data_IF_779005120138
#
_entry.id   IF_779005120138
#
_cell.length_a   1.000
_cell.length_b   1.000
_cell.length_c   1.000
_cell.angle_alpha   90.00
_cell.angle_beta   90.00
_cell.angle_gamma   90.00
#
_symmetry.space_group_name_H-M   'P 1'
#
loop_
_entity.id
_entity.type
_entity.pdbx_description
1 polymer ?
#
# COMPACT_ATOMS: atom_id res chain seq x y z
N UNK A 1 1.55 -14.11 -25.59
CA UNK A 1 0.37 -12.39 -25.09
C UNK A 1 1.48 -11.85 -25.97
N UNK A 2 0.98 -10.83 -26.84
CA UNK A 2 1.81 -9.60 -28.05
C UNK A 2 1.59 -8.01 -27.00
N UNK A 3 3.17 -7.78 -26.81
CA UNK A 3 2.96 -6.81 -25.90
C UNK A 3 1.84 -5.78 -25.62
N UNK A 4 1.57 -4.89 -26.72
CA UNK A 4 0.42 -4.41 -26.51
C UNK A 4 -0.95 -4.84 -26.15
N UNK A 5 -1.01 -5.73 -25.88
CA UNK A 5 -2.17 -6.66 -25.82
C UNK A 5 -2.00 -6.94 -24.27
N UNK A 6 -0.71 -7.54 -23.85
CA UNK A 6 -0.32 -7.43 -22.35
C UNK A 6 -0.49 -6.01 -21.37
N UNK A 7 -0.29 -4.83 -22.26
CA UNK A 7 -0.28 -3.56 -21.66
C UNK A 7 -1.90 -3.05 -21.62
N UNK A 8 -3.07 -3.39 -22.43
CA UNK A 8 -4.33 -3.13 -22.29
C UNK A 8 -4.88 -4.04 -21.45
N UNK A 9 -3.90 -5.38 -21.18
CA UNK A 9 -5.01 -5.92 -20.08
C UNK A 9 -4.41 -5.65 -18.45
N UNK A 10 -3.13 -5.31 -18.76
CA UNK A 10 -2.82 -4.14 -17.57
C UNK A 10 -3.39 -2.88 -17.07
N UNK A 11 -3.59 -2.35 -18.06
CA UNK A 11 -4.26 -0.80 -17.54
C UNK A 11 -6.03 -1.45 -17.30
N UNK A 12 -6.41 -2.50 -17.77
CA UNK A 12 -7.79 -2.83 -17.52
C UNK A 12 -7.78 -3.67 -15.87
N UNK A 13 -6.84 -4.40 -16.29
CA UNK A 13 -6.46 -4.94 -14.18
C UNK A 13 -6.58 -3.44 -13.42
N UNK A 14 -5.73 -2.91 -13.96
CA UNK A 14 -5.23 -1.73 -12.53
C UNK A 14 -6.14 -0.85 -12.58
N UNK A 15 -7.29 -0.85 -13.41
CA UNK A 15 -8.72 0.29 -13.39
C UNK A 15 -9.70 -0.75 -12.85
N UNK A 16 -9.51 -2.15 -12.45
CA UNK A 16 -10.79 -2.58 -12.14
C UNK A 16 -11.21 -2.85 -10.88
N UNK A 17 -12.50 -2.86 -10.12
CA UNK A 17 -12.64 -3.41 -8.92
C UNK A 17 -12.49 -4.09 -7.84
N UNK A 18 -11.61 -5.36 -8.91
CA UNK A 18 -11.18 -6.41 -8.11
C UNK A 18 -9.92 -6.11 -7.60
N UNK A 19 -9.36 -5.13 -8.43
CA UNK A 19 -7.56 -5.09 -8.17
C UNK A 19 -7.69 -3.59 -7.01
N UNK A 20 -8.60 -2.82 -7.37
CA UNK A 20 -9.05 -1.78 -5.92
C UNK A 20 -9.55 -2.67 -4.31
N UNK A 21 -10.11 -3.49 -4.58
CA UNK A 21 -10.71 -3.99 -3.33
C UNK A 21 -9.25 -5.10 -3.21
N UNK A 22 -8.21 -5.26 -3.59
CA UNK A 22 -7.58 -5.81 -2.74
C UNK A 22 -6.38 -4.86 -2.70
N UNK A 23 -5.89 -3.73 -3.49
CA UNK A 23 -5.19 -2.60 -2.66
C UNK A 23 -6.01 -2.34 -1.33
N UNK A 24 -7.64 -1.73 -1.17
CA UNK A 24 -7.88 -1.02 0.08
C UNK A 24 -7.33 -2.47 0.79
N UNK A 25 -7.89 -3.90 0.82
CA UNK A 25 -7.32 -4.82 2.04
C UNK A 25 -6.14 -5.04 2.52
N UNK A 26 -5.35 -4.72 1.25
CA UNK A 26 -3.58 -5.19 1.76
C UNK A 26 -3.15 -3.61 2.69
N UNK A 27 -3.62 -2.81 1.98
CA UNK A 27 -3.80 -1.34 2.98
C UNK A 27 -4.16 -1.31 4.24
N UNK A 28 -5.57 -1.42 4.06
CA UNK A 28 -5.68 -1.79 5.69
C UNK A 28 -5.30 -2.69 6.83
N UNK A 29 -4.80 -3.94 5.97
CA UNK A 29 -3.33 -4.73 6.65
C UNK A 29 -2.73 -4.34 7.11
N UNK A 30 -1.91 -3.40 6.75
CA UNK A 30 -0.77 -2.74 6.32
C UNK A 30 -0.84 -1.65 7.53
N UNK A 31 -1.85 -0.81 7.93
CA UNK A 31 -2.06 0.02 8.98
C UNK A 31 -2.17 -0.98 10.23
N UNK A 32 -3.19 -1.28 10.07
CA UNK A 32 -3.55 -2.61 11.28
C UNK A 32 -2.06 -3.08 11.75
N UNK A 33 -1.13 -3.62 10.69
CA UNK A 33 -0.14 -4.31 11.61
C UNK A 33 0.41 -3.51 11.95
N UNK A 34 0.90 -2.16 11.33
CA UNK A 34 1.39 -1.06 12.25
C UNK A 34 0.98 -0.11 13.50
N UNK A 35 -0.41 -1.00 13.59
CA UNK A 35 -0.66 -0.41 14.85
C UNK A 35 -0.73 -1.33 16.01
N UNK A 36 -1.01 -2.53 15.77
CA UNK A 36 -0.57 -4.08 16.80
C UNK A 36 1.28 -3.87 16.58
N UNK A 37 1.91 -3.30 15.68
CA UNK A 37 3.41 -3.09 16.35
C UNK A 37 3.81 -2.18 17.26
N UNK A 38 2.82 -0.99 17.35
CA UNK A 38 3.10 0.10 18.69
C UNK A 38 2.50 -0.53 19.82
N UNK A 39 1.48 -0.98 19.77
CA UNK A 39 1.26 -1.49 20.81
C UNK A 39 1.64 -2.79 21.31
N UNK A 40 2.34 -3.18 20.96
CA UNK A 40 2.89 -5.01 21.17
C UNK A 40 4.23 -3.87 21.84
N UNK A 41 5.00 -2.85 20.96
CA UNK A 41 5.86 -2.53 22.13
C UNK A 41 5.62 -1.41 23.33
N UNK A 42 4.10 -0.88 23.30
CA UNK A 42 4.07 0.00 24.58
C UNK A 42 4.15 -1.25 25.69
N UNK A 43 3.68 -2.57 25.25
CA UNK A 43 3.04 -3.71 26.18
C UNK A 43 4.39 -4.03 26.97
N UNK A 44 5.72 -4.05 26.32
CA UNK A 44 6.65 -4.30 27.07
C UNK A 44 6.93 -3.86 28.41
N UNK A 45 7.22 -4.92 29.31
CA UNK A 45 7.41 -4.61 30.62
C UNK A 45 8.82 -4.37 31.03
N UNK A 46 9.98 -4.38 30.10
CA UNK A 46 11.27 -3.74 30.08
C UNK A 46 11.42 -2.52 28.81
N UNK A 47 11.13 -1.88 28.66
CA UNK A 47 11.65 -0.81 27.69
C UNK A 47 13.49 -1.08 27.62
N UNK A 48 14.09 -1.24 26.10
CA UNK A 48 15.00 -0.94 25.83
C UNK A 48 16.39 -0.01 26.17
N UNK A 49 16.03 0.41 27.66
CA UNK A 49 16.73 1.57 28.28
C UNK A 49 17.92 1.47 27.92
N UNK A 50 18.76 0.10 28.03
CA UNK A 50 20.18 0.07 27.90
C UNK A 50 20.74 0.38 26.00
N UNK A 51 19.95 0.41 24.85
CA UNK A 51 19.97 0.39 23.93
C UNK A 51 20.65 1.88 23.86
N UNK A 52 21.76 1.62 23.11
CA UNK A 52 22.66 3.03 22.70
C UNK A 52 21.97 3.77 22.41
N UNK A 53 21.01 4.19 21.82
CA UNK A 53 19.52 4.97 20.99
C UNK A 53 18.32 5.07 21.22
N UNK A 54 18.44 4.73 22.72
CA UNK A 54 16.90 4.66 23.14
C UNK A 54 15.88 6.31 23.36
N UNK A 55 16.77 7.14 23.51
CA UNK A 55 15.61 8.50 23.66
C UNK A 55 15.35 8.64 21.72
N UNK A 56 16.17 8.25 20.72
CA UNK A 56 15.58 8.06 19.40
C UNK A 56 14.58 7.70 19.18
N UNK A 57 14.63 5.90 19.72
CA UNK A 57 13.83 5.17 19.99
C UNK A 57 11.84 5.71 20.86
N UNK A 58 12.40 5.93 21.61
CA UNK A 58 11.21 6.70 22.45
C UNK A 58 10.43 7.85 21.67
N UNK A 59 11.45 8.89 21.18
CA UNK A 59 11.22 9.84 20.35
C UNK A 59 10.52 9.52 19.05
N UNK A 60 10.88 8.40 18.01
CA UNK A 60 10.48 7.66 17.22
C UNK A 60 8.90 7.04 18.13
N UNK A 61 8.47 6.33 18.61
CA UNK A 61 7.26 6.10 18.71
C UNK A 61 6.80 6.92 19.72
N UNK A 62 6.94 8.35 20.29
CA UNK A 62 5.94 9.30 20.17
C UNK A 62 5.63 9.96 19.45
N UNK A 63 6.06 9.93 18.11
CA UNK A 63 5.64 10.78 16.95
C UNK A 63 4.81 9.53 16.35
N UNK A 64 5.02 8.11 16.48
CA UNK A 64 3.75 7.38 15.84
C UNK A 64 2.65 7.14 16.55
N UNK A 65 2.32 7.79 17.87
CA UNK A 65 1.18 8.17 18.86
C UNK A 65 0.90 9.43 18.62
N UNK A 66 1.77 10.70 18.10
CA UNK A 66 0.61 11.75 18.34
C UNK A 66 0.71 12.00 16.46
N UNK A 67 1.62 11.38 15.64
CA UNK A 67 1.26 12.14 13.87
C UNK A 67 0.79 10.40 13.57
N UNK A 68 1.21 9.41 13.44
CA UNK A 68 0.99 8.24 12.63
C UNK A 68 -0.24 7.65 12.94
N UNK A 69 -0.17 7.36 14.09
CA UNK A 69 -1.59 6.52 14.71
C UNK A 69 -3.00 7.24 14.05
N UNK A 70 -3.38 8.47 14.69
CA UNK A 70 -4.03 9.68 14.31
C UNK A 70 -4.43 9.19 12.27
N UNK A 71 -3.34 9.52 12.09
CA UNK A 71 -3.32 9.42 10.13
C UNK A 71 -3.70 8.51 10.00
N UNK A 72 -3.20 7.23 10.48
CA UNK A 72 -3.53 5.63 10.28
C UNK A 72 -5.28 5.17 10.01
N UNK A 73 -5.62 6.08 11.32
CA UNK A 73 -6.92 5.52 11.44
C UNK A 73 -7.80 6.76 10.49
N UNK A 74 -7.38 7.47 10.47
CA UNK A 74 -8.19 8.53 9.03
C UNK A 74 -8.20 7.58 7.97
N UNK A 75 -7.28 7.36 7.22
CA UNK A 75 -7.07 6.73 6.18
C UNK A 75 -7.81 5.50 6.00
N UNK A 76 -7.41 4.63 7.09
CA UNK A 76 -8.48 3.13 7.07
C UNK A 76 -9.77 3.59 6.46
N UNK A 77 -10.66 4.72 7.30
CA UNK A 77 -12.28 5.02 7.24
C UNK A 77 -11.84 6.08 5.88
N UNK A 78 -11.14 6.55 5.22
CA UNK A 78 -11.13 7.27 3.93
C UNK A 78 -10.69 5.92 2.49
N UNK A 79 -10.05 5.19 2.85
CA UNK A 79 -10.15 3.53 1.93
C UNK A 79 -11.71 2.93 2.10
N UNK A 80 -12.29 2.95 3.41
CA UNK A 80 -13.48 2.13 2.88
C UNK A 80 -14.57 3.18 2.26
N UNK A 81 -14.37 4.20 2.45
CA UNK A 81 -15.06 5.41 1.88
C UNK A 81 -15.56 5.10 -0.28
N UNK A 82 -13.50 5.37 -0.39
CA UNK A 82 -13.06 4.95 -1.58
C UNK A 82 -13.44 3.86 -2.30
N UNK A 83 -13.66 2.65 -1.33
CA UNK A 83 -14.44 1.27 -1.95
C UNK A 83 -15.16 1.17 -2.26
N UNK A 84 -16.30 2.25 -1.52
CA UNK A 84 -17.95 1.78 -1.03
C UNK A 84 -18.26 3.22 -2.70
N UNK A 85 -17.69 4.11 -3.25
CA UNK A 85 -17.83 4.77 -4.15
C UNK A 85 -17.04 3.90 -5.58
N UNK A 86 -16.01 3.28 -5.44
CA UNK A 86 -15.50 2.29 -6.43
C UNK A 86 -16.57 1.38 -6.72
N UNK A 87 -17.23 0.84 -5.98
CA UNK A 87 -18.42 -0.20 -6.40
C UNK A 87 -19.60 0.29 -6.63
N UNK A 88 -19.53 2.04 -6.65
CA UNK A 88 -20.94 2.69 -7.01
C UNK A 88 -20.36 2.77 -8.67
N UNK A 89 -19.03 2.69 -9.27
CA UNK A 89 -18.63 3.13 -10.16
C UNK A 89 -17.25 4.82 -10.04
N UNK A 90 -17.68 4.97 -9.22
CA UNK A 90 -17.04 6.46 -9.14
C UNK A 90 -15.02 5.99 -8.35
N UNK A 91 -14.06 5.66 -9.45
CA UNK A 91 -12.71 5.49 -9.57
C UNK A 91 -12.17 6.67 -9.00
N UNK A 92 -12.64 8.02 -8.96
CA UNK A 92 -12.15 9.23 -8.70
C UNK A 92 -11.07 9.02 -7.45
N UNK A 93 -12.53 8.26 -6.34
CA UNK A 93 -12.26 8.45 -4.71
C UNK A 93 -10.98 7.61 -4.33
N UNK A 94 -10.79 6.57 -5.03
CA UNK A 94 -10.01 5.14 -4.79
C UNK A 94 -8.42 6.12 -5.39
N UNK A 95 -8.57 6.20 -6.89
CA UNK A 95 -7.41 7.53 -7.38
C UNK A 95 -6.71 8.17 -6.23
N UNK A 96 -7.71 8.84 -5.57
CA UNK A 96 -7.10 9.81 -5.09
C UNK A 96 -6.59 8.91 -3.77
N UNK A 97 -6.84 8.40 -2.92
CA UNK A 97 -6.55 7.99 -1.92
C UNK A 97 -5.11 7.10 -2.30
N UNK A 98 -4.77 6.26 -3.40
CA UNK A 98 -4.04 6.37 -3.70
C UNK A 98 -2.84 6.57 -4.20
N UNK A 99 -3.21 8.20 -4.57
CA UNK A 99 -2.22 9.38 -4.75
C UNK A 99 -1.70 9.74 -3.56
N UNK A 100 -2.53 9.84 -2.32
CA UNK A 100 -2.32 10.34 -1.21
C UNK A 100 -1.67 9.12 -0.78
N UNK A 101 -1.65 8.21 -0.60
CA UNK A 101 -0.74 7.13 0.00
C UNK A 101 0.81 7.04 -0.59
N UNK A 102 0.72 7.11 -1.64
CA UNK A 102 2.06 7.19 -2.32
C UNK A 102 2.75 8.67 -2.25
N UNK A 103 2.02 9.58 -1.94
CA UNK A 103 2.39 11.09 -1.19
C UNK A 103 3.10 10.56 0.24
N UNK A 104 1.81 10.55 0.85
CA UNK A 104 2.54 10.04 2.32
C UNK A 104 3.49 8.77 2.76
N UNK A 105 3.68 7.70 1.69
CA UNK A 105 5.30 6.83 1.57
C UNK A 105 6.18 7.89 1.77
N UNK A 106 6.35 8.80 1.02
CA UNK A 106 7.43 9.46 0.78
C UNK A 106 7.75 10.82 2.38
N UNK A 107 6.78 11.25 2.76
CA UNK A 107 6.82 12.08 3.91
C UNK A 107 6.94 11.38 4.98
N UNK A 108 6.45 10.28 5.35
CA UNK A 108 7.04 8.86 6.05
C UNK A 108 8.53 8.91 6.12
N UNK A 109 9.43 9.15 5.02
CA UNK A 109 11.08 9.11 5.46
C UNK A 109 11.98 9.42 6.51
N UNK A 110 11.06 10.43 7.35
CA UNK A 110 11.53 11.24 8.29
C UNK A 110 10.61 10.33 9.67
N UNK A 111 9.62 9.60 9.70
CA UNK A 111 9.31 8.52 10.79
C UNK A 111 10.24 7.31 10.49
N UNK A 112 10.81 7.14 11.47
CA UNK A 112 11.38 6.09 11.74
C UNK A 112 10.70 5.29 12.34
N UNK A 113 10.76 4.00 11.95
CA UNK A 113 10.02 2.51 12.82
C UNK A 113 11.20 1.97 13.90
N UNK A 114 12.08 2.57 14.51
CA UNK A 114 12.98 1.51 15.40
C UNK A 114 12.68 1.02 16.39
N UNK A 115 11.48 1.31 16.51
CA UNK A 115 10.48 1.11 17.91
C UNK A 115 9.90 -0.88 17.49
N UNK A 116 10.28 -0.78 16.42
CA UNK A 116 9.84 -2.02 15.40
C UNK A 116 11.06 -3.43 16.14
N UNK A 117 12.13 -2.70 16.05
CA UNK A 117 13.07 -3.93 16.70
C UNK A 117 13.06 -4.32 17.67
N UNK A 118 11.94 -3.95 18.63
CA UNK A 118 11.94 -4.47 19.79
C UNK A 118 10.50 -5.60 20.33
N UNK A 119 10.12 -5.77 18.92
CA UNK A 119 8.77 -6.40 19.27
C UNK A 119 9.08 -7.81 18.45
N UNK A 120 7.96 -8.42 18.31
CA UNK A 120 8.62 -9.95 17.09
C UNK A 120 8.67 -9.51 15.60
N UNK A 121 9.64 -10.07 15.23
CA UNK A 121 9.98 -9.69 14.05
C UNK A 121 9.32 -9.67 12.75
N UNK A 122 8.19 -11.05 13.19
CA UNK A 122 7.35 -11.32 11.95
C UNK A 122 6.36 -10.42 11.97
N UNK A 123 6.33 -9.54 12.76
CA UNK A 123 5.15 -8.53 12.81
C UNK A 123 6.00 -7.10 11.91
N UNK A 124 6.96 -6.82 11.94
CA UNK A 124 8.07 -5.96 11.38
C UNK A 124 8.01 -6.21 9.69
N UNK A 125 8.29 -7.75 9.22
CA UNK A 125 8.52 -8.01 8.31
C UNK A 125 6.71 -8.45 7.49
N UNK A 126 6.12 -8.36 8.04
CA UNK A 126 4.71 -8.46 7.67
C UNK A 126 4.30 -7.00 7.36
N UNK A 127 4.62 -6.26 8.11
CA UNK A 127 4.21 -4.53 7.90
C UNK A 127 4.91 -3.89 6.68
N UNK A 128 6.26 -4.60 6.48
CA UNK A 128 7.19 -3.83 5.30
C UNK A 128 6.65 -4.63 4.03
N UNK A 129 6.55 -6.03 3.89
CA UNK A 129 6.13 -6.59 3.08
C UNK A 129 4.36 -6.12 2.52
N UNK A 130 3.65 -5.62 3.64
CA UNK A 130 2.12 -4.84 3.16
C UNK A 130 2.24 -3.82 2.67
N UNK A 131 3.21 -2.78 3.45
CA UNK A 131 3.60 -1.42 2.98
C UNK A 131 4.06 -1.67 1.87
N UNK A 132 4.81 -2.69 0.85
CA UNK A 132 5.27 -2.33 -0.45
C UNK A 132 4.47 -3.00 -1.41
N UNK A 133 3.74 -4.10 -0.67
CA UNK A 133 2.54 -4.03 -1.72
C UNK A 133 1.50 -3.41 -2.29
N UNK A 134 0.95 -2.80 -1.04
CA UNK A 134 0.26 -1.92 -0.92
C UNK A 134 0.61 -0.25 -1.93
N UNK A 135 2.02 -0.31 -1.85
CA UNK A 135 2.49 1.03 -2.32
C UNK A 135 2.52 0.80 -3.50
N UNK A 136 2.66 -0.78 -4.48
CA UNK A 136 3.00 -1.16 -5.59
C UNK A 136 1.65 -0.78 -6.42
N UNK A 137 0.11 -1.60 -5.67
CA UNK A 137 -0.68 -1.93 -6.12
C UNK A 137 -1.17 0.21 -6.49
N UNK A 138 -1.07 0.74 -5.21
CA UNK A 138 -1.71 2.27 -5.11
C UNK A 138 -1.08 3.12 -6.26
N UNK A 139 0.65 2.77 -6.71
CA UNK A 139 1.24 3.23 -7.82
C UNK A 139 0.63 2.67 -8.72
N UNK A 140 0.15 1.60 -9.40
CA UNK A 140 -0.70 1.22 -10.81
C UNK A 140 -1.96 1.75 -10.52
N UNK A 141 -2.48 1.82 -9.57
CA UNK A 141 -3.77 2.42 -9.93
C UNK A 141 -3.98 3.79 -10.08
N UNK A 142 -2.78 4.53 -9.04
CA UNK A 142 -2.95 5.91 -9.41
C UNK A 142 -2.38 7.04 -10.44
N UNK A 143 -1.61 5.52 -11.39
CA UNK A 143 -0.65 5.94 -12.76
C UNK A 143 -1.85 5.88 -13.58
N UNK A 144 -2.47 4.54 -13.88
CA UNK A 144 -3.38 3.97 -14.95
C UNK A 144 -4.97 4.59 -15.17
N UNK A 145 -5.38 5.45 -13.72
CA UNK A 145 -6.25 6.57 -13.66
C UNK A 145 -5.67 7.81 -13.74
N UNK A 146 -4.67 7.97 -13.93
CA UNK A 146 -4.65 9.31 -14.13
C UNK A 146 -3.87 9.46 -15.73
N UNK A 147 -3.56 9.09 -16.49
CA UNK A 147 -2.71 8.35 -17.86
C UNK A 147 -1.57 8.89 -17.33
N UNK A 148 -0.48 8.61 -16.20
CA UNK A 148 0.68 8.82 -16.09
C UNK A 148 1.94 7.83 -16.35
N UNK A 149 1.35 7.06 -17.30
CA UNK A 149 2.59 5.95 -17.25
C UNK A 149 3.15 6.51 -18.74
N UNK A 150 4.42 6.23 -18.95
CA UNK A 150 5.62 6.23 -19.93
C UNK A 150 5.31 5.26 -20.89
N UNK A 151 5.36 5.62 -21.73
CA UNK A 151 5.69 3.88 -22.69
C UNK A 151 6.38 3.06 -22.72
N UNK A 152 5.45 2.22 -22.57
CA UNK A 152 6.57 0.47 -21.75
C UNK A 152 6.57 0.36 -20.72
N UNK A 153 6.18 1.47 -19.40
CA UNK A 153 6.82 1.30 -18.12
C UNK A 153 6.25 0.67 -17.29
N UNK A 154 4.26 0.46 -17.83
CA UNK A 154 3.50 -0.81 -17.20
C UNK A 154 4.08 -2.37 -17.79
N UNK A 155 4.41 -2.31 -18.74
CA UNK A 155 5.35 -3.49 -19.01
C UNK A 155 6.20 -3.98 -17.88
N UNK A 156 6.86 -3.35 -16.83
CA UNK A 156 7.85 -3.72 -16.30
C UNK A 156 7.65 -4.42 -14.87
N UNK A 157 8.04 -5.04 -14.95
CA UNK A 157 7.32 -5.96 -13.84
C UNK A 157 8.15 -5.57 -12.32
N UNK A 158 9.06 -5.05 -12.54
CA UNK A 158 9.63 -4.18 -11.54
C UNK A 158 9.25 -2.93 -10.63
N UNK A 159 8.69 -2.40 -11.44
CA UNK A 159 7.79 -1.22 -11.55
C UNK A 159 6.18 -2.03 -10.93
N UNK A 160 5.67 -2.73 -11.58
CA UNK A 160 4.09 -2.98 -11.54
C UNK A 160 3.98 -3.93 -10.55
N UNK A 161 5.41 -4.71 -10.17
CA UNK A 161 4.99 -6.04 -9.73
C UNK A 161 4.66 -6.63 -9.95
N UNK A 162 5.23 -8.41 -9.56
CA UNK A 162 5.13 -9.57 -10.48
C UNK A 162 3.05 -9.64 -10.66
N UNK A 163 2.72 -9.41 -11.84
CA UNK A 163 1.49 -10.56 -12.19
C UNK A 163 0.81 -12.01 -12.94
N UNK A 164 0.31 -12.07 -12.38
CA UNK A 164 -0.16 -13.55 -13.11
C UNK A 164 -0.27 -13.11 -14.84
N UNK A 165 0.49 -13.72 -15.41
CA UNK A 165 -0.19 -13.86 -17.21
C UNK A 165 -1.85 -14.79 -17.35
N UNK A 166 -1.92 -15.89 -16.38
CA UNK A 166 -3.24 -16.34 -16.88
C UNK A 166 -4.41 -15.62 -16.19
N UNK A 167 -3.72 -14.92 -14.93
CA UNK A 167 -4.60 -14.17 -14.38
C UNK A 167 -5.46 -12.38 -15.09
N UNK A 168 -4.65 -11.96 -15.97
CA UNK A 168 -4.49 -11.44 -17.17
C UNK A 168 -5.70 -11.60 -18.25
N UNK A 169 -5.82 -12.63 -18.91
CA UNK A 169 -6.75 -13.05 -19.89
C UNK A 169 -8.51 -13.11 -19.04
N UNK A 170 -8.34 -12.95 -18.01
CA UNK A 170 -9.94 -12.29 -17.85
C UNK A 170 -10.25 -11.38 -18.04
N UNK A 171 -9.28 -10.26 -18.45
CA UNK A 171 -9.54 -9.05 -18.82
C UNK A 171 -9.81 -9.03 -19.93
N UNK A 172 -9.82 -9.80 -20.89
CA UNK A 172 -9.50 -10.05 -22.43
C UNK A 172 -11.04 -9.23 -22.58
N UNK A 173 -11.64 -8.77 -24.07
CA UNK A 173 -12.95 -8.10 -24.19
C UNK A 173 -13.16 -9.40 -25.39
N UNK A 174 -14.47 -9.39 -26.23
CA UNK A 174 -15.22 -9.86 -26.61
C UNK A 174 -14.38 -9.65 -27.94
N UNK A 175 -13.69 -10.72 -28.40
CA UNK A 175 -13.29 -10.70 -30.18
C UNK A 175 -11.17 -10.55 -30.14
N UNK A 176 -11.14 -10.32 -28.47
CA UNK A 176 -9.25 -10.49 -28.33
C UNK A 176 -8.71 -11.65 -28.42
N UNK A 177 -7.60 -12.16 -28.49
CA UNK A 177 -6.86 -13.45 -28.60
C UNK A 177 -5.61 -12.79 -27.81
N UNK A 178 -4.93 -14.35 -27.26
CA UNK A 178 -3.95 -14.14 -26.24
C UNK A 178 -2.59 -13.99 -27.32
#
# INVERSE_FOLDING_TARGET
MKADLKETLLLRLFASLEYAEQFAEDFTQFIDTGLVALAEYDALSIKPTTATNYTEIKKDADLWHVKVKPNFIRMKQNMQDAIAAARQGDFRVIRSAAGNFKGLSKDMDGIREAFMDFIDPEIKARYFRLWKLAHTEGCNIYYTLSDFWDAGEILNSEITGPIDEQHLLKFLQPGEQP
#
